data_IF_460955329615
#
_entry.id   IF_460955329615
#
_cell.length_a   1.000
_cell.length_b   1.000
_cell.length_c   1.000
_cell.angle_alpha   90.00
_cell.angle_beta   90.00
_cell.angle_gamma   90.00
#
_symmetry.space_group_name_H-M   'P 1'
#
loop_
_entity.id
_entity.type
_entity.pdbx_description
1 polymer ?
#
# COMPACT_ATOMS: atom_id res chain seq x y z
N UNK A 1 23.18 11.99 3.10
CA UNK A 1 22.56 10.63 2.66
C UNK A 1 22.37 10.12 1.88
N UNK A 2 22.97 8.76 1.74
CA UNK A 2 23.30 8.02 0.54
C UNK A 2 22.01 7.30 -0.04
N UNK A 3 20.75 7.41 -0.83
CA UNK A 3 19.81 6.46 -1.06
C UNK A 3 19.88 5.54 -2.16
N UNK A 4 20.34 4.08 -1.79
CA UNK A 4 20.49 2.94 -1.99
C UNK A 4 18.98 2.33 -2.69
N UNK A 5 19.42 1.58 -3.35
CA UNK A 5 18.03 0.20 -3.85
C UNK A 5 18.65 -0.59 -3.49
N UNK A 6 18.18 -2.16 -2.98
CA UNK A 6 19.12 -3.18 -2.93
C UNK A 6 17.82 -4.38 -3.12
N UNK A 7 17.93 -5.21 -3.81
CA UNK A 7 17.44 -5.74 -4.43
C UNK A 7 17.22 -7.21 -3.14
N UNK A 8 16.12 -7.49 -2.49
CA UNK A 8 15.88 -8.50 -1.90
C UNK A 8 15.06 -9.58 -1.54
N UNK A 9 15.50 -11.00 -2.12
CA UNK A 9 15.02 -12.08 -2.30
C UNK A 9 14.75 -13.23 -1.15
N UNK A 10 13.43 -13.37 -0.66
CA UNK A 10 13.27 -14.08 0.42
C UNK A 10 12.61 -15.02 0.10
N UNK A 11 12.18 -16.40 1.10
CA UNK A 11 11.64 -17.15 1.14
C UNK A 11 10.06 -16.81 1.56
N UNK A 12 8.90 -16.79 0.97
CA UNK A 12 7.80 -16.62 1.80
C UNK A 12 6.41 -17.69 1.49
N UNK A 13 5.35 -17.73 1.79
CA UNK A 13 4.53 -18.80 1.27
C UNK A 13 3.88 -19.20 -0.02
N UNK A 14 3.97 -20.05 -0.74
CA UNK A 14 4.14 -20.12 -1.98
C UNK A 14 4.98 -19.88 -3.13
N UNK A 15 6.59 -19.68 -2.78
CA UNK A 15 7.73 -19.32 -3.40
C UNK A 15 8.83 -18.31 -2.87
N UNK A 16 9.71 -18.19 -3.79
CA UNK A 16 10.59 -16.94 -3.85
C UNK A 16 9.90 -15.59 -3.89
N UNK A 17 10.24 -14.45 -3.10
CA UNK A 17 9.76 -13.45 -3.90
C UNK A 17 11.03 -12.08 -4.25
N UNK A 18 10.82 -11.43 -4.93
CA UNK A 18 11.91 -10.32 -5.42
C UNK A 18 11.39 -9.06 -4.80
N UNK A 19 11.72 -8.23 -3.59
CA UNK A 19 11.14 -6.82 -2.98
C UNK A 19 12.23 -5.83 -3.30
N UNK A 20 12.29 -4.55 -3.09
CA UNK A 20 13.83 -3.82 -3.31
C UNK A 20 13.13 -2.85 -1.91
N UNK A 21 13.94 -3.29 -1.14
CA UNK A 21 15.13 -2.57 -0.27
C UNK A 21 15.30 -1.08 -0.83
N UNK A 22 14.59 0.38 0.10
CA UNK A 22 14.98 1.45 -0.32
C UNK A 22 15.64 2.32 0.75
N UNK A 23 16.59 3.25 0.95
CA UNK A 23 17.03 3.72 2.41
C UNK A 23 17.85 4.16 2.21
N UNK A 24 18.67 4.61 3.16
CA UNK A 24 19.96 5.12 3.97
C UNK A 24 20.79 3.86 4.75
N UNK A 25 21.98 2.87 3.74
CA UNK A 25 21.93 1.76 4.54
C UNK A 25 23.00 2.34 5.62
N UNK A 26 23.46 3.06 5.44
CA UNK A 26 24.47 3.82 6.94
C UNK A 26 24.08 4.26 8.12
N UNK A 27 22.84 5.20 7.68
CA UNK A 27 22.15 5.75 8.80
C UNK A 27 21.96 5.35 10.24
N UNK A 28 21.99 3.97 10.47
CA UNK A 28 21.24 3.39 11.71
C UNK A 28 19.55 3.11 11.31
N UNK A 29 19.11 2.38 12.05
CA UNK A 29 17.28 2.27 12.26
C UNK A 29 16.53 3.17 12.11
N UNK A 30 15.55 3.16 11.51
CA UNK A 30 14.87 4.24 10.43
C UNK A 30 13.54 3.97 11.09
N UNK A 31 12.32 4.77 11.17
CA UNK A 31 11.50 4.46 10.86
C UNK A 31 10.90 3.72 9.42
N UNK A 32 9.89 2.80 9.15
CA UNK A 32 10.30 1.94 7.98
C UNK A 32 8.53 1.92 7.51
N UNK A 33 8.46 1.71 6.41
CA UNK A 33 7.58 1.77 5.14
C UNK A 33 7.30 -0.11 4.28
N UNK A 34 6.17 -0.35 4.70
CA UNK A 34 5.61 -1.17 3.29
C UNK A 34 4.71 -0.97 2.61
N UNK A 35 5.48 -0.66 0.97
CA UNK A 35 4.83 -0.11 -0.08
C UNK A 35 4.47 -1.42 -0.68
N UNK A 36 3.06 -0.97 -1.22
CA UNK A 36 2.48 -2.30 -2.02
C UNK A 36 2.13 -2.00 -3.41
N UNK A 37 2.25 -1.99 -4.37
CA UNK A 37 2.37 -1.84 -5.62
C UNK A 37 0.91 -2.23 -6.01
N UNK A 38 0.47 -1.45 -7.27
CA UNK A 38 -0.95 -2.12 -7.82
C UNK A 38 -1.06 -3.58 -8.55
N UNK A 39 -1.74 -3.57 -9.20
CA UNK A 39 -2.25 -4.91 -9.82
C UNK A 39 -0.74 -4.77 -10.93
N UNK A 40 -0.15 -4.45 -10.68
CA UNK A 40 0.95 -4.97 -11.99
C UNK A 40 2.16 -5.55 -11.30
N UNK A 41 2.59 -5.20 -9.80
CA UNK A 41 3.20 -5.75 -9.42
C UNK A 41 4.66 -4.46 -9.16
N UNK A 42 5.67 -4.99 -8.68
CA UNK A 42 6.88 -3.89 -8.30
C UNK A 42 7.13 -3.13 -9.66
N UNK A 43 7.61 -2.31 -9.62
CA UNK A 43 8.30 -1.50 -10.72
C UNK A 43 8.75 0.16 -10.64
N UNK A 44 9.15 0.19 -11.53
CA UNK A 44 10.52 1.81 -11.49
C UNK A 44 9.61 2.87 -10.50
N UNK A 45 8.33 2.88 -11.07
CA UNK A 45 7.62 4.59 -10.31
C UNK A 45 7.31 3.50 -9.26
N UNK A 46 7.23 2.56 -8.10
CA UNK A 46 7.20 2.20 -7.43
C UNK A 46 8.62 2.38 -6.64
N UNK A 47 9.76 1.88 -7.05
CA UNK A 47 10.48 2.39 -6.24
C UNK A 47 11.02 3.80 -6.22
N UNK A 48 11.12 4.74 -7.19
CA UNK A 48 11.11 6.19 -7.42
C UNK A 48 10.47 6.96 -6.23
N UNK A 49 9.01 6.36 -6.01
CA UNK A 49 8.07 6.74 -4.72
C UNK A 49 9.00 6.47 -3.49
N UNK A 50 9.54 5.10 -3.46
CA UNK A 50 9.91 4.64 -1.79
C UNK A 50 11.64 5.77 -2.08
N UNK A 51 11.76 6.01 -2.87
CA UNK A 51 13.68 7.28 -2.92
C UNK A 51 12.71 8.00 -2.28
N UNK A 52 11.35 8.39 -2.84
CA UNK A 52 10.87 10.33 -2.14
C UNK A 52 10.86 10.29 -1.20
N UNK A 53 10.05 8.85 0.00
CA UNK A 53 9.65 8.82 1.08
C UNK A 53 11.18 8.42 1.84
N UNK A 54 12.33 7.63 0.94
CA UNK A 54 13.35 7.43 2.10
C UNK A 54 14.28 9.11 2.05
N UNK A 55 14.08 9.99 0.83
CA UNK A 55 14.32 11.24 1.22
C UNK A 55 14.05 11.97 2.47
N UNK A 56 12.81 11.37 3.05
CA UNK A 56 11.78 12.20 4.04
C UNK A 56 12.68 11.69 5.33
N UNK A 57 13.37 10.42 5.13
CA UNK A 57 14.22 10.13 6.56
C UNK A 57 13.59 8.42 6.59
N UNK A 58 12.84 7.94 5.95
CA UNK A 58 12.34 6.47 6.24
C UNK A 58 12.86 5.82 5.61
N UNK A 59 12.84 4.17 5.70
CA UNK A 59 13.40 3.17 5.03
C UNK A 59 12.09 2.13 4.61
N UNK A 60 12.48 2.23 3.23
CA UNK A 60 10.91 1.41 2.41
C UNK A 60 11.23 0.08 1.68
N UNK A 61 10.61 -1.06 2.21
CA UNK A 61 10.70 -2.15 1.49
C UNK A 61 9.15 -2.04 0.25
N UNK A 62 9.47 -1.98 -1.18
CA UNK A 62 8.44 -2.21 -2.14
C UNK A 62 8.27 -3.68 -2.13
N UNK A 63 7.27 -4.15 -2.23
CA UNK A 63 6.87 -5.16 -1.44
C UNK A 63 6.53 -6.17 -2.97
N UNK A 64 7.13 -7.21 -3.19
CA UNK A 64 6.84 -7.93 -4.37
C UNK A 64 5.68 -9.24 -3.64
N UNK A 65 4.23 -9.38 -4.16
CA UNK A 65 3.68 -10.13 -3.60
C UNK A 65 3.27 -11.26 -4.90
N UNK A 66 3.60 -11.41 -5.58
CA UNK A 66 3.26 -12.23 -6.69
C UNK A 66 4.38 -13.72 -6.67
N UNK A 67 5.52 -13.11 -6.43
CA UNK A 67 6.68 -14.01 -6.58
C UNK A 67 7.51 -13.64 -7.59
N UNK A 68 8.99 -14.29 -7.30
CA UNK A 68 10.27 -13.24 -8.43
C UNK A 68 9.61 -13.76 -9.60
N UNK A 69 10.19 -12.59 -10.18
CA UNK A 69 10.04 -12.35 -11.64
C UNK A 69 8.35 -12.44 -12.18
N UNK A 70 7.63 -12.37 -11.35
CA UNK A 70 6.21 -12.66 -11.95
C UNK A 70 5.73 -10.84 -11.61
N UNK A 71 5.40 -10.45 -13.33
CA UNK A 71 5.09 -8.64 -13.26
C UNK A 71 4.45 -8.73 -13.99
N UNK A 72 3.39 -7.76 -13.92
CA UNK A 72 2.26 -7.22 -14.94
C UNK A 72 2.81 -6.29 -15.93
N UNK A 73 2.46 -6.96 -17.85
CA UNK A 73 2.77 -5.94 -18.60
C UNK A 73 2.05 -5.28 -19.08
N UNK A 74 0.51 -5.46 -18.86
CA UNK A 74 -0.78 -5.06 -19.28
C UNK A 74 -1.65 -4.96 -17.88
N UNK A 75 -2.88 -4.79 -17.95
CA UNK A 75 -4.19 -4.93 -17.69
C UNK A 75 -4.86 -6.60 -17.33
N UNK A 76 -4.88 -6.66 -18.50
CA UNK A 76 -5.04 -8.17 -18.69
C UNK A 76 -4.21 -9.25 -17.63
N UNK A 77 -2.51 -9.00 -18.27
CA UNK A 77 -1.61 -9.98 -17.07
C UNK A 77 -1.65 -9.70 -15.71
N UNK A 78 -2.13 -8.14 -15.78
CA UNK A 78 -2.34 -7.64 -14.03
C UNK A 78 -3.36 -8.56 -13.44
N UNK A 79 -4.71 -8.25 -14.19
CA UNK A 79 -5.74 -9.04 -13.23
C UNK A 79 -5.59 -10.72 -13.20
N UNK A 80 -4.78 -11.36 -14.08
CA UNK A 80 -4.20 -12.94 -14.27
C UNK A 80 -3.30 -12.72 -12.76
N UNK A 81 -2.33 -11.93 -12.43
CA UNK A 81 -1.79 -12.13 -11.66
C UNK A 81 -2.60 -11.77 -9.73
N UNK A 82 -3.19 -10.59 -10.55
CA UNK A 82 -4.06 -10.07 -9.03
C UNK A 82 -5.34 -11.61 -8.26
N UNK A 83 -5.57 -12.01 -9.24
CA UNK A 83 -6.29 -13.54 -9.08
C UNK A 83 -5.77 -14.29 -8.45
N UNK A 84 -4.73 -14.26 -8.54
CA UNK A 84 -3.58 -15.89 -7.75
C UNK A 84 -3.90 -15.40 -6.22
N UNK A 85 -3.75 -14.15 -5.98
CA UNK A 85 -3.93 -13.71 -4.52
C UNK A 85 -5.47 -13.38 -4.03
N UNK A 86 -6.25 -12.68 -5.16
CA UNK A 86 -7.45 -11.64 -4.16
C UNK A 86 -8.61 -13.15 -4.35
N UNK A 87 -8.70 -14.06 -5.37
CA UNK A 87 -9.65 -14.95 -5.33
C UNK A 87 -9.27 -16.13 -3.86
N UNK A 88 -8.03 -15.91 -3.67
CA UNK A 88 -7.85 -16.52 -2.18
C UNK A 88 -7.43 -15.44 -1.07
N UNK A 89 -8.42 -14.97 -0.39
CA UNK A 89 -7.97 -14.35 0.65
C UNK A 89 -6.49 -14.47 2.03
N UNK A 90 -7.07 -15.38 2.09
CA UNK A 90 -5.94 -16.57 3.22
C UNK A 90 -4.54 -16.05 2.34
N UNK A 91 -4.33 -16.28 0.90
CA UNK A 91 -3.36 -16.47 0.19
C UNK A 91 -2.58 -14.87 0.49
N UNK A 92 -3.41 -13.99 0.67
CA UNK A 92 -3.58 -12.54 0.33
C UNK A 92 -2.47 -12.12 1.83
N UNK A 93 -3.31 -12.35 2.96
CA UNK A 93 -2.89 -12.27 4.08
C UNK A 93 -1.41 -13.13 4.53
N UNK A 94 -1.53 -14.14 3.97
CA UNK A 94 -0.46 -14.58 4.60
C UNK A 94 1.00 -13.97 3.52
N UNK A 95 1.02 -13.45 2.73
CA UNK A 95 1.80 -13.08 1.92
C UNK A 95 2.21 -11.86 2.48
N UNK A 96 1.45 -11.06 3.31
CA UNK A 96 1.15 -9.74 3.69
C UNK A 96 2.12 -9.63 4.58
N UNK A 97 1.58 -10.69 5.39
CA UNK A 97 2.10 -11.21 7.39
C UNK A 97 3.87 -11.33 7.02
N UNK A 98 4.11 -12.17 5.74
CA UNK A 98 5.78 -12.41 5.21
C UNK A 98 6.42 -11.70 5.33
N UNK A 99 5.83 -10.68 4.40
CA UNK A 99 5.95 -9.26 3.54
C UNK A 99 6.64 -8.33 5.06
N UNK A 100 5.50 -8.24 6.12
CA UNK A 100 5.74 -7.77 6.57
C UNK A 100 7.09 -8.13 8.33
N UNK A 101 7.09 -9.82 7.90
CA UNK A 101 8.34 -10.57 8.64
C UNK A 101 9.54 -10.43 8.46
N UNK A 102 9.37 -10.03 7.02
CA UNK A 102 10.65 -10.07 6.18
C UNK A 102 11.26 -8.52 6.38
N UNK A 103 10.07 -7.23 6.58
CA UNK A 103 10.66 -6.08 6.88
C UNK A 103 11.34 -6.06 8.00
N UNK A 104 10.44 -6.92 9.36
CA UNK A 104 11.27 -6.75 10.55
C UNK A 104 12.55 -7.06 10.76
N UNK A 105 12.88 -8.31 10.05
CA UNK A 105 13.99 -8.97 9.77
C UNK A 105 15.35 -7.96 9.36
N UNK A 106 14.95 -6.69 8.25
CA UNK A 106 15.98 -6.13 8.45
C UNK A 106 16.93 -4.87 9.39
N UNK A 107 18.17 -5.07 8.99
CA UNK A 107 19.10 -4.46 9.96
C UNK A 107 19.03 -2.84 10.51
N UNK A 108 17.84 -2.47 9.13
CA UNK A 108 18.27 -0.40 9.38
C UNK A 108 16.66 -0.13 9.50
N UNK A 109 15.45 -1.45 10.09
CA UNK A 109 14.17 -0.86 11.09
C UNK A 109 14.36 -0.73 11.61
N UNK A 110 13.71 0.06 12.11
CA UNK A 110 13.08 0.68 13.42
C UNK A 110 11.59 -0.08 13.71
N UNK A 111 11.07 -1.59 14.07
CA UNK A 111 10.06 -2.38 14.69
C UNK A 111 9.15 -1.86 15.13
N UNK A 112 9.60 -0.92 16.06
CA UNK A 112 8.53 -0.33 16.93
C UNK A 112 8.05 0.82 16.25
N UNK A 113 8.47 1.28 15.18
CA UNK A 113 7.85 2.65 13.83
C UNK A 113 7.72 2.14 12.73
N UNK A 114 6.28 1.04 12.18
CA UNK A 114 6.50 0.69 11.01
C UNK A 114 5.34 1.19 10.89
N UNK A 115 4.48 1.30 9.29
CA UNK A 115 3.46 1.68 8.33
C UNK A 115 3.60 1.31 7.40
N UNK A 116 2.23 0.97 6.74
CA UNK A 116 2.24 0.24 5.54
C UNK A 116 1.36 1.50 3.78
N UNK A 117 1.66 2.04 3.51
CA UNK A 117 1.32 2.38 2.08
C UNK A 117 0.94 1.32 0.66
N UNK A 118 -0.15 1.63 0.44
CA UNK A 118 -0.51 1.17 -1.14
C UNK A 118 -1.25 1.61 -1.92
N UNK A 119 -1.09 1.16 -3.66
CA UNK A 119 -2.63 1.78 -4.67
C UNK A 119 -2.91 0.91 -5.19
N UNK A 120 -4.11 1.04 -5.74
CA UNK A 120 -4.84 0.60 -6.10
C UNK A 120 -5.20 -0.99 -5.43
N UNK A 121 -4.55 -2.02 -5.94
CA UNK A 121 -4.94 -3.54 -4.86
C UNK A 121 -3.63 -3.84 -3.99
N UNK A 122 -2.85 -2.90 -4.02
CA UNK A 122 -1.68 -2.31 -2.68
C UNK A 122 -2.62 -1.46 -1.97
N UNK A 123 -3.54 -0.86 -2.08
CA UNK A 123 -4.55 -0.03 -1.05
C UNK A 123 -5.58 -0.93 -0.62
N UNK A 124 -5.47 -2.38 -0.82
CA UNK A 124 -6.42 -3.07 -0.26
C UNK A 124 -5.78 -3.95 0.78
N UNK A 125 -4.55 -4.40 -0.30
CA UNK A 125 -3.65 -5.19 1.11
C UNK A 125 -3.05 -4.36 2.21
N UNK A 126 -3.53 -2.81 2.11
CA UNK A 126 -3.00 -2.17 3.52
C UNK A 126 -4.00 -2.26 4.52
N UNK A 127 -5.76 -2.13 4.09
CA UNK A 127 -6.86 -2.71 4.65
C UNK A 127 -6.23 -4.49 5.11
N UNK A 128 -6.36 -4.75 4.19
CA UNK A 128 -6.13 -6.66 4.70
C UNK A 128 -5.22 -6.75 5.57
N UNK A 129 -4.03 -6.58 5.57
CA UNK A 129 -2.80 -5.64 6.59
C UNK A 129 -3.33 -5.25 7.84
N UNK A 130 -4.32 -4.11 7.84
CA UNK A 130 -4.92 -4.23 9.36
C UNK A 130 -5.78 -5.02 9.78
N UNK A 131 -6.25 -5.45 9.53
CA UNK A 131 -7.26 -6.52 9.46
C UNK A 131 -6.88 -7.56 9.54
N UNK A 132 -6.21 -8.24 9.44
CA UNK A 132 -5.18 -9.54 10.48
C UNK A 132 -4.46 -8.59 11.58
N UNK A 133 -4.69 -7.72 12.30
CA UNK A 133 -3.94 -6.91 13.25
C UNK A 133 -2.39 -7.03 13.18
N UNK A 134 -2.15 -6.73 12.46
CA UNK A 134 -0.73 -6.27 12.09
C UNK A 134 -0.12 -5.32 13.01
N UNK A 135 1.15 -5.72 13.72
CA UNK A 135 1.53 -4.82 14.57
C UNK A 135 2.34 -3.93 13.75
N UNK A 136 1.66 -2.05 13.36
CA UNK A 136 2.15 -1.79 12.52
C UNK A 136 1.19 -0.16 13.46
N UNK A 137 1.99 0.93 12.91
CA UNK A 137 1.34 2.15 13.41
C UNK A 137 0.58 2.75 12.31
N UNK A 138 0.65 3.23 11.52
CA UNK A 138 -0.33 3.69 10.48
C UNK A 138 -0.47 3.02 9.05
N UNK A 139 -1.79 2.98 8.38
CA UNK A 139 -1.64 2.54 6.96
C UNK A 139 -2.35 3.45 6.13
N UNK A 140 -1.96 3.49 4.84
CA UNK A 140 -2.53 4.84 3.98
C UNK A 140 -2.85 3.69 2.64
N UNK A 141 -3.71 3.68 2.32
CA UNK A 141 -4.43 3.55 0.91
C UNK A 141 -5.03 4.06 0.02
N UNK A 142 -3.69 4.52 -1.25
CA UNK A 142 -4.67 5.39 -2.31
C UNK A 142 -5.37 4.46 -3.40
N UNK A 143 -6.72 5.47 -3.26
CA UNK A 143 -7.59 4.49 -4.27
C UNK A 143 -7.88 3.18 -4.15
N UNK A 144 -7.52 2.42 -3.21
CA UNK A 144 -7.72 1.18 -2.79
C UNK A 144 -9.44 0.27 -2.84
N UNK A 145 -9.66 -1.21 -3.35
CA UNK A 145 -10.74 -1.45 -3.39
C UNK A 145 -11.32 -1.74 -1.74
N UNK A 146 -12.50 -1.72 -0.91
CA UNK A 146 -12.35 -1.75 0.29
C UNK A 146 -13.24 -3.14 0.82
N UNK A 147 -13.75 -3.52 -0.54
CA UNK A 147 -14.09 -5.29 0.05
C UNK A 147 -13.80 -5.51 1.12
N UNK A 148 -14.25 -6.45 2.29
CA UNK A 148 -13.84 -7.50 3.11
C UNK A 148 -13.75 -8.81 2.82
N UNK A 149 -12.50 -9.50 3.99
CA UNK A 149 -11.91 -10.93 3.09
C UNK A 149 -13.35 -11.93 3.90
N UNK A 150 -13.57 -12.96 3.71
CA UNK A 150 -14.80 -13.51 4.10
C UNK A 150 -14.49 -14.18 5.50
N UNK A 151 -13.20 -14.17 5.84
CA UNK A 151 -12.67 -14.32 7.65
C UNK A 151 -12.63 -13.16 8.43
N UNK A 152 -13.29 -13.29 9.93
CA UNK A 152 -13.50 -12.16 10.63
C UNK A 152 -11.71 -11.46 11.03
N UNK A 153 -12.09 -10.11 11.06
CA UNK A 153 -11.17 -9.22 11.21
C UNK A 153 -10.45 -9.81 12.65
N UNK A 154 -8.83 -9.69 12.73
CA UNK A 154 -8.35 -9.65 14.08
C UNK A 154 -8.47 -8.01 14.84
N UNK A 155 -8.21 -7.67 15.83
CA UNK A 155 -8.23 -6.30 16.55
C UNK A 155 -7.50 -5.89 15.83
N UNK A 156 -7.55 -4.61 15.18
CA UNK A 156 -6.61 -3.55 14.82
C UNK A 156 -6.52 -2.37 15.20
N UNK A 157 -5.06 -1.95 15.45
CA UNK A 157 -4.34 -1.22 16.23
C UNK A 157 -3.28 -0.17 14.98
N UNK A 158 -3.88 -0.57 14.23
CA UNK A 158 -3.01 0.35 13.40
C UNK A 158 -4.48 1.54 12.76
N UNK A 159 -3.67 3.10 12.67
CA UNK A 159 -4.42 4.42 12.31
C UNK A 159 -4.62 4.24 10.67
N UNK A 160 -5.65 4.60 10.47
CA UNK A 160 -5.97 4.58 9.17
C UNK A 160 -6.33 5.78 8.02
N UNK A 161 -5.31 6.11 7.03
CA UNK A 161 -5.38 7.06 6.25
C UNK A 161 -6.26 6.44 4.73
N UNK A 162 -7.51 7.09 4.29
CA UNK A 162 -8.32 6.65 3.17
C UNK A 162 -8.04 7.98 2.16
N UNK A 163 -7.20 7.84 0.87
CA UNK A 163 -7.12 8.86 -0.13
C UNK A 163 -8.53 8.42 -1.42
N UNK A 164 -9.39 8.48 -1.23
CA UNK A 164 -10.51 8.36 -2.26
C UNK A 164 -10.96 8.81 -3.39
N UNK A 165 -10.80 8.82 -4.67
CA UNK A 165 -11.97 8.88 -5.65
C UNK A 165 -13.20 9.32 -5.20
N UNK A 166 -13.57 9.89 -5.64
CA UNK A 166 -15.23 10.14 -5.49
C UNK A 166 -16.09 9.53 -6.75
N UNK A 167 -15.33 9.45 -7.81
CA UNK A 167 -15.54 8.83 -9.09
C UNK A 167 -15.50 7.65 -9.50
N UNK A 168 -14.68 7.18 -8.03
CA UNK A 168 -14.16 5.63 -8.80
C UNK A 168 -15.03 4.67 -8.40
N UNK A 169 -14.98 4.02 -9.91
CA UNK A 169 -16.34 3.09 -9.95
C UNK A 169 -15.89 1.86 -9.29
N UNK A 170 -14.65 1.16 -8.82
CA UNK A 170 -14.05 -0.03 -7.99
C UNK A 170 -13.96 0.32 -7.07
N UNK A 171 -14.79 1.81 -6.21
CA UNK A 171 -14.60 1.89 -4.95
C UNK A 171 -15.87 2.93 -5.00
N UNK A 172 -16.96 2.91 -5.18
CA UNK A 172 -18.01 3.69 -4.87
C UNK A 172 -18.55 4.44 -3.61
N UNK A 173 -18.56 5.54 -3.31
CA UNK A 173 -19.06 5.80 -2.03
C UNK A 173 -20.05 5.36 -1.09
N UNK A 174 -20.77 4.35 -1.51
CA UNK A 174 -21.20 3.45 -0.68
C UNK A 174 -20.54 2.09 0.15
N UNK A 175 -19.46 2.36 -0.66
CA UNK A 175 -18.22 1.11 -0.29
C UNK A 175 -17.65 1.58 0.74
N UNK A 176 -17.49 3.43 0.25
CA UNK A 176 -16.35 3.97 1.02
C UNK A 176 -17.01 4.01 2.89
N UNK A 177 -18.34 4.31 2.35
CA UNK A 177 -19.23 4.15 3.84
C UNK A 177 -19.14 3.11 4.38
N UNK A 178 -19.56 1.90 3.67
CA UNK A 178 -19.15 0.80 4.09
C UNK A 178 -18.36 0.54 5.35
N UNK A 179 -16.83 1.30 4.51
CA UNK A 179 -15.42 0.46 4.95
C UNK A 179 -15.57 1.88 6.59
N UNK A 180 -16.10 3.13 6.30
CA UNK A 180 -16.32 4.33 7.42
C UNK A 180 -16.82 3.26 9.13
N UNK A 181 -17.96 2.05 8.48
CA UNK A 181 -19.14 1.83 9.69
C UNK A 181 -18.23 0.63 10.22
N UNK A 182 -17.36 -0.70 9.54
CA UNK A 182 -16.39 -0.81 9.50
C UNK A 182 -15.34 -0.86 10.68
N UNK A 183 -14.94 0.52 10.48
CA UNK A 183 -13.65 1.00 11.15
C UNK A 183 -13.86 1.50 12.75
N UNK A 184 -15.46 2.55 12.28
CA UNK A 184 -15.68 2.52 13.51
C UNK A 184 -16.22 1.98 14.24
N UNK A 185 -16.91 0.64 14.13
CA UNK A 185 -17.47 -0.64 14.88
C UNK A 185 -16.11 -0.84 15.55
N UNK A 186 -15.33 -1.16 14.83
CA UNK A 186 -13.88 -1.73 15.14
C UNK A 186 -13.19 -1.13 16.11
N UNK A 187 -13.47 0.45 16.39
CA UNK A 187 -12.75 1.56 16.67
C UNK A 187 -11.39 1.94 16.69
N UNK A 188 -11.08 1.61 15.33
CA UNK A 188 -10.17 1.98 14.63
C UNK A 188 -9.66 3.76 14.89
N UNK A 189 -9.08 4.47 14.81
CA UNK A 189 -8.47 6.48 14.59
C UNK A 189 -8.19 5.83 13.16
N UNK A 190 -9.32 6.43 12.23
CA UNK A 190 -9.61 6.81 10.88
C UNK A 190 -9.66 8.10 9.92
N UNK A 191 -8.88 7.92 9.20
CA UNK A 191 -9.15 9.73 8.12
C UNK A 191 -9.48 9.12 6.55
N UNK A 192 -10.64 9.65 6.02
CA UNK A 192 -11.13 9.56 4.91
C UNK A 192 -10.65 11.18 4.40
N UNK A 193 -9.98 11.09 2.92
CA UNK A 193 -10.27 12.45 2.71
C UNK A 193 -10.75 11.95 1.27
N UNK A 194 -11.61 12.21 0.58
CA UNK A 194 -12.49 12.05 -0.27
C UNK A 194 -12.21 13.31 -1.60
N UNK A 195 -11.45 12.94 -2.84
CA UNK A 195 -11.28 14.04 -3.93
C UNK A 195 -12.68 14.34 -4.94
N UNK A 196 -13.23 15.38 -4.92
CA UNK A 196 -14.61 15.05 -5.95
C UNK A 196 -14.36 15.10 -7.28
N UNK A 197 -14.56 15.15 -8.28
CA UNK A 197 -14.09 14.55 -9.62
C UNK A 197 -13.01 13.74 -9.75
N UNK A 198 -13.02 12.98 -9.05
CA UNK A 198 -11.56 11.89 -9.00
C UNK A 198 -11.80 10.77 -8.85
N UNK A 199 -11.21 9.98 -10.42
CA UNK A 199 -11.52 8.73 -10.34
C UNK A 199 -10.69 7.93 -9.60
N UNK A 200 -10.51 6.55 -10.20
CA UNK A 200 -9.67 5.55 -10.03
C UNK A 200 -7.90 5.78 -10.59
N UNK A 201 -6.75 5.31 -10.19
CA UNK A 201 -5.58 5.44 -10.76
C UNK A 201 -5.33 6.76 -10.67
N UNK A 202 -5.71 8.11 -9.56
CA UNK A 202 -5.14 9.39 -9.86
C UNK A 202 -3.85 9.55 -9.59
N UNK A 203 -3.02 8.23 -8.90
CA UNK A 203 -2.01 8.85 -8.89
C UNK A 203 -0.86 8.43 -9.99
N UNK A 204 -1.36 7.97 -10.66
CA UNK A 204 -0.83 7.28 -11.90
C UNK A 204 -0.26 7.75 -13.12
N UNK A 205 0.86 8.34 -13.10
CA UNK A 205 1.64 9.55 -13.83
C UNK A 205 1.48 9.48 -15.25
N UNK A 206 1.63 8.03 -15.67
CA UNK A 206 1.81 7.65 -16.90
C UNK A 206 0.56 6.97 -17.68
N UNK A 207 -0.83 7.51 -16.83
CA UNK A 207 -2.37 6.77 -16.93
C UNK A 207 -2.73 8.11 -17.56
N UNK A 208 -2.91 8.53 -18.82
CA UNK A 208 -4.21 9.69 -19.26
C UNK A 208 -5.60 9.20 -18.61
N UNK A 209 -6.00 10.69 -17.77
CA UNK A 209 -7.15 10.52 -17.46
C UNK A 209 -8.24 10.55 -18.54
N UNK A 210 -9.16 9.60 -18.48
CA UNK A 210 -10.10 9.26 -19.45
C UNK A 210 -11.20 10.75 -19.21
N UNK A 211 -12.33 10.63 -20.32
CA UNK A 211 -13.47 11.62 -20.79
C UNK A 211 -14.49 11.48 -19.75
N UNK A 212 -14.48 10.45 -18.96
CA UNK A 212 -15.59 10.65 -17.85
C UNK A 212 -15.01 10.73 -16.55
N UNK A 213 -13.95 11.01 -16.34
CA UNK A 213 -12.74 11.16 -15.41
C UNK A 213 -13.00 9.96 -13.85
N UNK A 214 -13.21 8.97 -14.25
CA UNK A 214 -13.25 7.89 -13.71
C UNK A 214 -12.08 6.74 -13.45
N UNK A 215 -11.02 7.26 -14.26
CA UNK A 215 -9.75 6.63 -14.56
C UNK A 215 -8.90 7.53 -14.77
N UNK A 216 -7.60 7.44 -14.54
CA UNK A 216 -5.84 7.80 -14.44
C UNK A 216 -6.04 9.63 -13.65
N UNK A 217 -4.79 9.58 -14.17
CA UNK A 217 -3.59 10.87 -13.49
C UNK A 217 -4.60 12.08 -13.12
N UNK A 218 -4.46 12.66 -12.16
CA UNK A 218 -4.95 13.59 -11.57
C UNK A 218 -4.07 14.36 -10.71
N UNK A 219 -3.30 15.39 -11.06
CA UNK A 219 -2.05 16.00 -10.60
C UNK A 219 -2.40 16.74 -9.01
N UNK A 220 -3.12 17.34 -9.32
CA UNK A 220 -4.12 18.14 -7.96
C UNK A 220 -4.44 16.79 -7.11
N UNK A 221 -5.14 16.12 -7.00
CA UNK A 221 -5.77 15.72 -6.26
C UNK A 221 -4.45 14.24 -5.84
N UNK A 222 -3.15 13.97 -6.84
CA UNK A 222 -2.28 13.22 -6.54
C UNK A 222 -1.54 14.32 -5.74
N UNK A 223 -1.31 15.35 -5.63
CA UNK A 223 -0.48 16.23 -4.82
C UNK A 223 -0.73 17.06 -3.49
N UNK A 224 -1.95 16.57 -3.17
CA UNK A 224 -2.91 16.77 -2.46
C UNK A 224 -3.03 15.16 -1.46
N UNK A 225 -3.18 14.31 -1.85
CA UNK A 225 -3.12 13.06 -1.41
C UNK A 225 -1.95 12.49 -1.19
N UNK A 226 -0.62 12.87 -1.35
CA UNK A 226 0.67 12.59 -1.09
C UNK A 226 1.05 13.26 -0.17
N UNK A 227 0.70 14.81 0.09
CA UNK A 227 1.05 15.42 1.10
C UNK A 227 -0.03 15.05 2.43
N UNK A 228 -0.88 14.77 2.35
CA UNK A 228 -1.83 14.36 3.44
C UNK A 228 -1.05 12.98 4.04
N UNK A 229 -0.88 11.89 3.21
CA UNK A 229 -0.09 10.77 3.97
C UNK A 229 1.00 11.23 4.80
N UNK A 230 2.10 12.28 3.52
CA UNK A 230 3.17 12.75 4.45
C UNK A 230 3.10 12.93 5.46
N UNK A 231 2.05 13.60 5.92
CA UNK A 231 1.82 14.62 7.10
C UNK A 231 1.15 13.11 7.98
N UNK A 232 0.26 12.26 7.89
CA UNK A 232 0.06 11.42 8.80
C UNK A 232 1.11 10.13 8.98
N UNK A 233 1.96 10.27 8.16
CA UNK A 233 3.14 9.46 8.47
C UNK A 233 4.33 9.77 9.57
N UNK A 234 4.52 11.42 9.25
CA UNK A 234 5.20 11.98 10.36
C UNK A 234 4.35 12.14 11.81
N UNK A 235 2.61 11.68 11.68
CA UNK A 235 2.03 11.51 13.25
C UNK A 235 2.53 10.51 13.75
N UNK A 236 2.07 9.23 12.98
CA UNK A 236 2.09 7.94 13.50
C UNK A 236 3.56 6.93 13.55
N UNK A 237 4.21 7.90 13.34
CA UNK A 237 5.70 7.29 13.03
C UNK A 237 6.99 8.28 14.14
N UNK A 238 6.61 9.24 14.57
CA UNK A 238 7.40 10.10 15.06
C UNK A 238 7.91 9.50 16.70
#
# INVERSE_FOLDING_TARGET
MAISRQVIIHEGSGGSFESMWVGDAEGGTKPSILLFPNILGTKEWDFAKAEELAALGYTVLVTDLYGQGKRGTDMESGMLLMAEINDDRTVMRTRLLDALAMLKGLPAVDTARLAAIGFCLGGKCVFDLARAGADIKGAVSFHGVYDAPPFPNAPMTAKLLVCHGWNDPLATPDSLAGLAKELTGASVDWQIQAYGQTGHAFTAENLPLDETKTFGFQPDTYRRSWKAMTDFLAEVLS
#
